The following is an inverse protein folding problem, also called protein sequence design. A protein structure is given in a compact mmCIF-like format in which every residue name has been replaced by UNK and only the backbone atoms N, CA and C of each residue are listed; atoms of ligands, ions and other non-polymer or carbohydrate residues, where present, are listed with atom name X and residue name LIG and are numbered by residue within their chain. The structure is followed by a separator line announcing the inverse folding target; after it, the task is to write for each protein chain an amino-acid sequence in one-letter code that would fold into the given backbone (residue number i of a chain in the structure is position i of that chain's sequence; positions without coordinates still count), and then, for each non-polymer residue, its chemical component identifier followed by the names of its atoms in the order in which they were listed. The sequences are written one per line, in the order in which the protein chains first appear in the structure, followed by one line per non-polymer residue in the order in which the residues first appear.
data_IF_768583568091
#
_entry.id   IF_768583568091
#
_cell.length_a   1.000
_cell.length_b   1.000
_cell.length_c   1.000
_cell.angle_alpha   90.00
_cell.angle_beta   90.00
_cell.angle_gamma   90.00
#
_symmetry.space_group_name_H-M   'P 1'
#
loop_
_entity.id
_entity.type
_entity.pdbx_description
1 polymer ?
#
# COMPACT_ATOMS: atom_id res chain seq x y z
N UNK A 1 27.55 -8.03 6.48
CA UNK A 1 27.16 -9.21 7.34
C UNK A 1 27.29 -9.45 8.54
N UNK A 2 25.85 -8.66 8.87
CA UNK A 2 25.85 -9.14 10.79
C UNK A 2 25.38 -10.16 11.20
N UNK A 3 25.96 -10.33 12.51
CA UNK A 3 25.65 -11.08 13.30
C UNK A 3 24.41 -10.76 14.73
N UNK A 4 22.84 -10.81 14.57
CA UNK A 4 22.08 -9.93 16.13
C UNK A 4 21.65 -11.17 16.73
N UNK A 5 21.47 -11.23 18.02
CA UNK A 5 20.72 -11.24 18.88
C UNK A 5 19.44 -10.29 19.56
N UNK A 6 17.83 -10.86 19.16
CA UNK A 6 17.34 -10.19 19.72
C UNK A 6 16.11 -10.90 20.78
N UNK A 7 15.05 -10.43 21.18
CA UNK A 7 13.83 -11.05 22.23
C UNK A 7 12.77 -11.01 20.88
N UNK A 8 12.76 -10.25 19.72
CA UNK A 8 11.84 -10.21 18.99
C UNK A 8 12.68 -9.64 17.23
N UNK A 9 12.46 -10.21 16.33
CA UNK A 9 12.58 -10.13 15.06
C UNK A 9 11.11 -9.40 14.40
N UNK A 10 11.13 -8.37 13.41
CA UNK A 10 10.08 -7.89 13.32
C UNK A 10 10.26 -7.81 11.48
N UNK A 11 9.58 -8.41 10.51
CA UNK A 11 9.51 -8.09 9.09
C UNK A 11 8.73 -7.32 8.57
N UNK A 12 9.13 -6.43 8.21
CA UNK A 12 8.05 -5.39 7.63
C UNK A 12 8.18 -3.72 8.44
N UNK A 13 8.71 -2.87 7.76
CA UNK A 13 8.64 -1.28 8.36
C UNK A 13 7.62 -0.17 8.03
N UNK A 14 6.63 -0.74 7.49
CA UNK A 14 5.06 -0.09 7.49
C UNK A 14 5.09 0.17 9.15
N UNK A 15 3.50 0.69 8.73
CA UNK A 15 3.42 1.22 9.86
C UNK A 15 2.84 0.42 11.18
N UNK A 16 2.06 -0.84 10.65
CA UNK A 16 1.79 -1.89 11.92
C UNK A 16 3.47 -2.72 12.14
N UNK A 17 4.47 -2.66 11.85
CA UNK A 17 5.68 -2.73 12.35
C UNK A 17 6.11 -2.09 12.97
N UNK A 18 6.48 -0.29 12.51
CA UNK A 18 6.90 0.63 13.58
C UNK A 18 5.74 0.08 14.77
N UNK A 19 4.32 0.17 15.01
CA UNK A 19 4.08 -0.01 16.39
C UNK A 19 4.05 -1.00 16.69
N UNK A 20 4.76 -2.48 16.38
CA UNK A 20 5.18 -3.24 16.86
C UNK A 20 6.35 -3.10 17.70
N UNK A 21 6.81 -2.37 17.18
CA UNK A 21 8.68 -2.22 18.41
C UNK A 21 7.93 -1.29 19.29
N UNK A 22 7.11 -0.52 19.16
CA UNK A 22 6.69 0.36 20.22
C UNK A 22 6.17 -0.55 21.14
N UNK A 23 4.93 -1.31 21.33
CA UNK A 23 4.71 -2.31 21.81
C UNK A 23 5.61 -3.40 22.64
N UNK A 24 6.85 -3.80 21.84
CA UNK A 24 7.61 -4.49 22.46
C UNK A 24 8.54 -4.14 23.07
N UNK A 25 9.11 -2.86 23.19
CA UNK A 25 9.31 -1.87 23.70
C UNK A 25 9.08 -1.41 25.16
N UNK A 26 7.76 -1.25 24.93
CA UNK A 26 6.99 -1.04 26.58
C UNK A 26 7.48 -2.15 27.47
N UNK A 27 7.30 -3.27 27.04
CA UNK A 27 7.69 -4.62 27.59
C UNK A 27 8.38 -4.97 27.42
N UNK A 28 9.82 -3.87 27.55
CA UNK A 28 11.31 -4.17 27.00
C UNK A 28 11.93 -4.88 26.98
N UNK A 29 11.60 -6.00 25.60
CA UNK A 29 12.05 -6.66 24.81
C UNK A 29 12.50 -5.82 23.86
N UNK A 30 14.09 -6.51 23.51
CA UNK A 30 14.98 -6.30 22.49
C UNK A 30 14.20 -6.78 21.44
N UNK A 31 14.46 -5.56 20.00
CA UNK A 31 13.92 -5.53 18.75
C UNK A 31 15.08 -5.96 17.27
N UNK A 32 14.71 -6.06 16.67
CA UNK A 32 15.21 -5.94 15.19
C UNK A 32 14.22 -5.97 14.17
N UNK A 33 14.03 -4.85 13.52
CA UNK A 33 13.37 -4.73 12.88
C UNK A 33 13.73 -4.50 11.43
N UNK A 34 13.32 -5.66 10.16
CA UNK A 34 14.02 -5.52 8.66
C UNK A 34 12.93 -5.75 8.18
N UNK A 35 13.28 -4.41 7.29
CA UNK A 35 12.63 -4.59 5.86
C UNK A 35 14.00 -4.28 4.85
N UNK A 36 12.85 -4.97 3.14
CA UNK A 36 13.44 -4.57 2.13
C UNK A 36 13.63 -3.66 1.49
N UNK A 37 12.39 -2.60 1.87
CA UNK A 37 12.85 -0.84 1.48
C UNK A 37 14.18 -0.08 2.07
N UNK A 38 15.05 0.62 1.59
CA UNK A 38 16.04 1.06 2.29
C UNK A 38 15.11 2.14 3.22
N UNK A 39 14.37 2.67 3.45
CA UNK A 39 13.50 3.21 4.22
C UNK A 39 12.39 3.00 5.22
N UNK A 40 11.38 3.29 6.12
CA UNK A 40 10.91 3.12 6.49
C UNK A 40 9.91 3.12 6.38
N UNK A 41 8.09 3.24 6.67
CA UNK A 41 6.73 3.58 6.35
C UNK A 41 6.09 2.55 5.07
N UNK A 42 6.89 1.66 4.96
CA UNK A 42 6.00 0.25 3.73
C UNK A 42 5.81 1.30 2.51
N UNK A 43 4.59 1.07 2.44
CA UNK A 43 3.36 1.28 1.25
C UNK A 43 3.14 3.02 1.73
N UNK A 44 2.93 3.45 2.76
CA UNK A 44 2.62 4.63 3.67
C UNK A 44 3.72 6.27 2.56
N UNK A 45 5.13 5.39 2.89
CA UNK A 45 6.65 6.39 2.55
C UNK A 45 6.51 5.75 0.99
N UNK A 46 6.62 4.79 0.86
CA UNK A 46 6.86 4.56 -0.98
C UNK A 46 6.00 4.87 -1.88
N UNK A 47 4.64 4.62 -1.45
CA UNK A 47 3.64 4.56 -2.87
C UNK A 47 3.51 6.36 -2.39
N UNK A 48 2.86 6.49 -1.48
CA UNK A 48 1.41 7.50 -1.72
C UNK A 48 2.00 8.40 -0.11
N UNK A 49 3.19 8.86 0.02
CA UNK A 49 3.66 10.36 1.27
C UNK A 49 2.73 11.20 1.64
N UNK A 50 1.69 12.07 0.70
CA UNK A 50 1.19 12.99 0.52
C UNK A 50 -0.31 12.33 0.44
N UNK A 51 -0.77 11.06 0.41
CA UNK A 51 -2.12 10.53 0.50
C UNK A 51 -2.38 11.19 1.74
N UNK A 52 -4.17 11.66 2.11
CA UNK A 52 -4.48 12.01 3.11
C UNK A 52 -5.35 10.79 3.72
N UNK A 53 -5.08 10.05 5.16
CA UNK A 53 -5.81 9.11 5.67
C UNK A 53 -6.54 9.81 6.99
N UNK A 54 -7.88 9.51 6.58
CA UNK A 54 -8.82 9.87 7.53
C UNK A 54 -9.57 9.05 8.56
N UNK A 55 -9.29 7.53 8.64
CA UNK A 55 -9.62 6.56 9.53
C UNK A 55 -8.58 5.99 10.16
N UNK A 56 -7.30 6.99 10.55
CA UNK A 56 -6.33 6.92 11.97
C UNK A 56 -7.41 7.68 13.41
N UNK A 57 -7.58 6.45 14.08
CA UNK A 57 -7.88 6.90 15.32
C UNK A 57 -7.53 8.30 16.22
N UNK A 58 -7.95 9.56 16.69
CA UNK A 58 -7.75 10.66 17.16
C UNK A 58 -6.69 11.32 16.17
N UNK A 59 -6.97 11.49 14.55
CA UNK A 59 -6.83 12.00 13.67
C UNK A 59 -7.81 12.05 12.73
N UNK A 60 -8.28 13.43 12.68
CA UNK A 60 -9.54 13.60 11.41
C UNK A 60 -8.91 13.68 10.11
N UNK A 61 -7.69 13.69 9.95
CA UNK A 61 -7.09 13.43 8.28
C UNK A 61 -5.45 13.64 8.70
N UNK A 62 -4.44 12.91 8.53
CA UNK A 62 -3.09 12.59 8.33
C UNK A 62 -2.59 12.44 7.20
N UNK A 63 -1.70 12.83 6.53
CA UNK A 63 -0.72 12.93 5.62
C UNK A 63 0.02 11.44 5.88
N UNK A 64 -0.01 10.21 4.67
CA UNK A 64 0.97 9.25 4.89
C UNK A 64 2.18 8.93 5.18
N UNK A 65 3.32 10.04 5.20
CA UNK A 65 4.58 10.65 5.64
C UNK A 65 3.95 10.83 7.21
N UNK A 66 2.99 12.02 7.08
CA UNK A 66 3.20 12.44 8.59
C UNK A 66 3.02 11.47 9.57
N UNK A 67 2.27 10.49 9.33
CA UNK A 67 1.67 9.52 10.07
C UNK A 67 3.18 8.36 10.17
N UNK A 68 3.94 8.02 9.40
CA UNK A 68 5.28 7.62 9.31
C UNK A 68 6.15 8.12 9.93
N UNK A 69 6.17 9.60 9.65
CA UNK A 69 7.06 10.38 10.75
C UNK A 69 6.88 10.54 12.39
N UNK A 70 5.83 9.98 12.97
CA UNK A 70 4.99 10.42 14.57
C UNK A 70 5.16 8.87 14.89
N UNK A 71 4.84 7.93 14.12
CA UNK A 71 5.33 6.23 14.30
C UNK A 71 6.63 6.42 14.49
N UNK A 72 7.45 6.63 13.69
CA UNK A 72 8.89 6.91 14.22
C UNK A 72 9.88 7.58 15.35
N UNK A 73 9.14 8.76 15.72
CA UNK A 73 9.16 9.51 16.67
C UNK A 73 8.83 9.06 18.09
N UNK A 74 7.76 7.85 18.12
CA UNK A 74 7.09 7.03 19.18
C UNK A 74 7.90 5.91 19.55
N UNK A 75 8.55 5.31 18.69
CA UNK A 75 9.46 4.37 18.63
C UNK A 75 11.36 5.03 18.65
N UNK A 76 11.35 6.05 19.05
CA UNK A 76 12.40 6.73 18.61
C UNK A 76 13.04 6.12 20.53
N UNK A 77 12.58 6.06 21.44
CA UNK A 77 12.95 5.91 23.05
C UNK A 77 13.20 4.09 23.14
N UNK A 78 12.89 3.52 22.06
CA UNK A 78 13.67 2.28 22.59
C UNK A 78 14.35 2.02 21.62
N UNK A 79 15.34 2.60 20.79
CA UNK A 79 16.42 2.64 19.82
C UNK A 79 16.32 0.98 19.11
N UNK A 80 15.11 0.16 18.59
CA UNK A 80 15.49 -0.83 18.41
C UNK A 80 16.25 -1.23 16.66
N UNK A 81 17.25 -1.57 16.93
CA UNK A 81 18.12 -2.15 16.24
C UNK A 81 17.03 -2.01 14.07
N UNK A 82 17.74 -1.53 13.27
CA UNK A 82 17.25 -1.44 12.06
C UNK A 82 18.36 -2.20 10.49
N UNK A 83 17.55 -3.06 10.28
CA UNK A 83 18.24 -3.94 8.79
C UNK A 83 17.39 -2.97 7.90
N UNK A 84 17.41 -2.32 7.08
CA UNK A 84 16.59 -1.59 6.38
C UNK A 84 17.26 -1.88 4.52
N UNK A 85 17.02 -2.11 3.73
CA UNK A 85 17.32 -2.57 2.32
C UNK A 85 18.11 -4.10 2.48
N UNK A 86 17.04 -4.40 3.55
CA UNK A 86 17.48 -5.89 3.49
C UNK A 86 16.10 -7.28 3.75
N UNK A 87 15.96 -8.00 2.73
CA UNK A 87 14.80 -9.16 2.97
C UNK A 87 15.32 -10.20 3.75
N UNK A 88 14.50 -10.61 4.03
CA UNK A 88 14.25 -12.07 4.72
C UNK A 88 14.28 -12.79 3.89
N UNK A 89 15.09 -13.66 3.44
CA UNK A 89 14.91 -14.82 2.55
C UNK A 89 14.61 -16.38 3.25
N UNK A 90 15.37 -16.64 4.89
CA UNK A 90 14.74 -17.66 5.11
C UNK A 90 14.76 -17.94 6.22
N UNK A 91 14.03 -18.57 7.22
CA UNK A 91 13.43 -18.67 8.64
C UNK A 91 13.08 -20.31 8.68
N UNK A 92 14.49 -20.34 9.89
CA UNK A 92 13.86 -21.90 10.56
C UNK A 92 13.83 -21.52 12.15
N UNK A 93 14.00 -22.65 12.59
CA UNK A 93 14.17 -22.90 14.36
C UNK A 93 12.63 -23.38 15.02
N UNK A 94 12.31 -23.22 16.15
CA UNK A 94 11.12 -23.58 16.90
C UNK A 94 10.88 -21.76 17.70
N UNK A 95 9.96 -22.02 18.13
CA UNK A 95 9.70 -20.93 19.54
C UNK A 95 10.91 -20.65 20.49
N UNK A 96 11.68 -19.81 20.66
CA UNK A 96 12.54 -19.60 21.84
C UNK A 96 14.15 -19.26 21.00
N UNK A 97 13.84 -19.98 19.74
CA UNK A 97 14.91 -20.07 18.77
C UNK A 97 15.12 -20.28 17.49
N UNK A 98 14.52 -19.02 17.35
CA UNK A 98 14.47 -18.85 15.87
C UNK A 98 15.66 -18.58 14.77
N UNK A 99 15.96 -18.41 13.72
CA UNK A 99 17.24 -17.95 12.66
C UNK A 99 16.95 -17.49 11.63
N UNK A 100 17.02 -16.08 11.17
CA UNK A 100 16.75 -15.53 10.26
C UNK A 100 17.69 -15.42 9.26
N UNK A 101 18.00 -15.32 7.86
CA UNK A 101 18.97 -14.73 6.81
C UNK A 101 18.72 -14.08 6.25
N UNK A 102 18.86 -12.90 5.85
CA UNK A 102 18.63 -11.82 4.77
C UNK A 102 19.38 -11.87 4.04
N UNK A 103 19.03 -11.45 2.50
CA UNK A 103 19.64 -11.37 1.12
C UNK A 103 21.33 -11.07 0.97
N UNK A 104 21.33 -10.10 1.93
CA UNK A 104 22.91 -9.82 2.22
C UNK A 104 23.32 -10.45 3.20
N UNK A 105 23.38 -11.55 3.71
CA UNK A 105 24.05 -12.82 4.39
C UNK A 105 23.84 -12.17 5.95
N UNK A 106 23.28 -11.51 6.55
CA UNK A 106 22.91 -10.88 7.86
C UNK A 106 22.43 -12.34 8.54
N UNK A 107 22.93 -12.77 9.54
CA UNK A 107 21.85 -13.86 10.60
C UNK A 107 21.29 -12.80 11.75
N UNK A 108 20.05 -13.62 12.00
CA UNK A 108 19.29 -12.85 13.05
C UNK A 108 19.00 -13.58 14.11
N UNK A 109 19.28 -13.95 15.35
CA UNK A 109 18.36 -14.76 16.29
C UNK A 109 17.30 -14.20 16.87
N UNK A 110 16.71 -15.18 16.90
CA UNK A 110 15.19 -14.34 17.96
C UNK A 110 14.71 -14.92 18.53
N UNK A 111 13.98 -15.13 19.77
CA UNK A 111 12.77 -15.81 20.94
C UNK A 111 11.79 -16.20 19.94
N UNK A 112 11.12 -14.72 19.18
CA UNK A 112 9.99 -14.52 18.29
C UNK A 112 9.81 -13.94 17.07
N UNK A 113 8.89 -14.32 16.12
CA UNK A 113 9.18 -13.39 14.77
C UNK A 113 7.41 -12.68 15.02
N UNK A 114 7.65 -11.54 14.77
CA UNK A 114 6.41 -11.12 13.92
C UNK A 114 6.63 -10.34 12.64
N UNK A 115 5.53 -11.22 11.53
CA UNK A 115 5.38 -10.87 10.41
C UNK A 115 4.67 -9.39 10.15
N UNK A 116 5.44 -8.63 9.82
CA UNK A 116 4.45 -7.24 9.57
C UNK A 116 4.45 -6.91 7.49
N UNK A 117 4.56 -7.82 7.23
CA UNK A 117 5.07 -7.75 5.31
C UNK A 117 4.01 -7.15 4.75
N UNK A 118 3.26 -6.62 5.07
CA UNK A 118 1.81 -5.91 4.68
C UNK A 118 1.61 -6.93 3.32
N UNK A 119 1.28 -6.08 2.22
CA UNK A 119 0.99 -7.22 0.36
C UNK A 119 2.08 -7.54 0.12
N UNK A 120 3.37 -8.02 0.74
CA UNK A 120 4.39 -8.60 0.86
C UNK A 120 5.46 -7.65 -0.60
N UNK A 121 6.14 -8.16 -1.39
CA UNK A 121 7.10 -7.45 -2.27
C UNK A 121 5.54 -6.80 -3.40
N UNK A 122 6.22 -5.84 -3.92
CA UNK A 122 4.83 -5.11 -4.30
C UNK A 122 5.00 -4.63 -5.65
N UNK A 123 3.99 -4.76 -6.54
CA UNK A 123 3.65 -3.94 -7.91
C UNK A 123 2.01 -3.36 -7.86
N UNK A 124 1.67 -2.88 -8.48
CA UNK A 124 0.43 -2.26 -8.75
C UNK A 124 -0.13 -2.93 -9.42
N UNK A 125 -1.48 -3.71 -9.56
CA UNK A 125 -2.29 -3.92 -10.53
C UNK A 125 -2.56 -3.57 -11.92
N UNK A 126 -1.68 -3.70 -12.41
CA UNK A 126 -1.41 -3.33 -13.62
C UNK A 126 -3.35 -3.24 -14.49
N UNK A 127 -3.79 -2.11 -15.20
CA UNK A 127 -4.76 -2.38 -16.13
C UNK A 127 -4.47 -3.39 -17.29
N UNK A 128 -5.13 -4.01 -17.96
CA UNK A 128 -4.85 -4.61 -19.43
C UNK A 128 -5.16 -4.29 -20.40
N UNK A 129 -3.84 -3.00 -21.02
CA UNK A 129 -4.30 -2.13 -22.31
C UNK A 129 -2.57 -2.27 -22.97
N UNK A 130 -3.00 -2.27 -24.18
CA UNK A 130 -2.06 -2.09 -24.81
C UNK A 130 -0.60 -1.40 -24.84
N UNK A 131 0.38 -1.69 -25.20
CA UNK A 131 1.29 -0.24 -24.76
C UNK A 131 1.27 0.48 -23.70
N UNK A 132 1.37 -0.07 -22.36
CA UNK A 132 1.28 0.41 -21.36
C UNK A 132 2.51 0.89 -20.33
N UNK A 133 3.80 -0.41 -20.99
CA UNK A 133 4.80 -0.24 -20.68
C UNK A 133 5.75 1.59 -21.01
N UNK A 134 5.27 1.76 -22.34
CA UNK A 134 5.85 3.00 -22.39
C UNK A 134 5.13 4.06 -21.80
N UNK A 135 3.72 4.63 -21.57
CA UNK A 135 3.20 5.57 -20.71
C UNK A 135 3.71 5.68 -19.59
N UNK A 136 3.91 4.24 -19.00
CA UNK A 136 4.65 3.93 -17.74
C UNK A 136 6.07 4.26 -17.75
N UNK A 137 7.44 4.32 -18.52
CA UNK A 137 8.44 4.77 -18.76
C UNK A 137 8.76 6.24 -18.79
N UNK A 138 7.82 6.58 -19.15
CA UNK A 138 7.41 8.34 -18.95
C UNK A 138 6.93 9.26 -17.87
N UNK A 139 6.04 8.10 -17.12
CA UNK A 139 5.54 8.52 -16.17
C UNK A 139 3.90 9.14 -16.42
N UNK A 140 3.40 9.15 -17.79
CA UNK A 140 2.22 8.93 -18.21
C UNK A 140 1.08 8.51 -17.88
N UNK A 141 1.49 6.97 -17.17
CA UNK A 141 0.70 6.00 -16.38
C UNK A 141 1.36 6.21 -14.84
N UNK A 142 0.70 6.37 -13.87
CA UNK A 142 1.29 6.39 -12.34
C UNK A 142 0.45 5.36 -11.84
N UNK A 143 0.45 4.41 -10.89
CA UNK A 143 -0.12 4.10 -10.15
C UNK A 143 -0.07 4.77 -8.63
N UNK A 144 0.44 5.35 -8.42
CA UNK A 144 0.93 6.30 -7.19
C UNK A 144 1.23 7.35 -6.82
N UNK A 145 0.53 8.47 -6.59
CA UNK A 145 1.25 10.15 -6.18
C UNK A 145 1.97 10.47 -5.56
N UNK A 146 3.52 10.28 -5.41
CA UNK A 146 4.31 11.10 -4.87
C UNK A 146 4.39 12.45 -4.48
N UNK A 147 3.85 13.18 -5.29
CA UNK A 147 4.29 14.68 -4.87
C UNK A 147 3.10 14.93 -6.23
N UNK A 148 1.56 15.88 -4.94
CA UNK A 148 0.88 16.14 -5.94
C UNK A 148 0.72 17.33 -6.77
N UNK A 149 1.66 18.32 -6.42
CA UNK A 149 1.99 19.26 -7.37
C UNK A 149 3.15 19.09 -8.74
N UNK A 150 3.12 18.07 -8.75
CA UNK A 150 3.81 17.56 -10.44
C UNK A 150 2.41 17.21 -11.40
N UNK A 151 1.04 17.31 -10.27
CA UNK A 151 -0.40 17.01 -11.61
C UNK A 151 -0.68 18.70 -11.64
N UNK A 152 -0.13 19.07 -11.02
CA UNK A 152 -0.60 20.89 -11.70
C UNK A 152 -0.75 21.00 -12.86
N UNK A 153 -2.38 21.55 -12.80
CA UNK A 153 -2.73 22.32 -14.54
C UNK A 153 -2.83 20.85 -15.81
N UNK A 154 -2.70 19.58 -15.13
CA UNK A 154 -2.66 18.46 -15.56
C UNK A 154 -4.12 18.08 -16.18
N UNK A 155 -4.30 17.22 -16.87
CA UNK A 155 -5.63 16.80 -17.56
C UNK A 155 -5.66 15.18 -16.97
N UNK A 156 -6.32 14.95 -15.78
CA UNK A 156 -5.56 13.75 -14.71
C UNK A 156 -7.20 12.95 -15.39
N UNK A 157 -6.76 11.47 -15.74
CA UNK A 157 -7.69 10.26 -15.36
C UNK A 157 -7.41 9.60 -14.57
N UNK A 158 -8.43 9.47 -13.52
CA UNK A 158 -8.70 8.61 -11.97
C UNK A 158 -9.59 7.23 -12.37
N UNK A 159 -8.80 5.83 -12.59
CA UNK A 159 -9.94 4.64 -13.21
C UNK A 159 -9.43 3.98 -11.71
N UNK A 160 -10.86 4.00 -11.31
CA UNK A 160 -10.95 2.77 -10.00
C UNK A 160 -11.94 3.40 -8.80
N UNK A 161 -12.49 2.12 -7.81
CA UNK A 161 -14.07 2.38 -6.90
C UNK A 161 -13.68 2.21 -5.68
N UNK A 162 -12.60 2.49 -5.34
CA UNK A 162 -12.16 2.02 -3.58
C UNK A 162 -11.88 3.20 -3.21
N UNK A 163 -11.15 3.35 -2.01
CA UNK A 163 -11.03 4.16 -1.50
C UNK A 163 -9.91 5.65 -2.10
N UNK A 164 -8.69 5.29 -2.83
CA UNK A 164 -7.66 5.30 -2.73
C UNK A 164 -7.88 6.11 -4.14
N UNK A 165 -8.87 5.83 -4.73
CA UNK A 165 -9.28 6.65 -6.67
C UNK A 165 -9.84 7.86 -5.86
N UNK A 166 -11.00 7.78 -4.70
CA UNK A 166 -11.82 8.68 -4.52
C UNK A 166 -11.02 9.53 -3.50
N UNK A 167 -9.96 9.39 -2.73
CA UNK A 167 -9.11 10.55 -2.04
C UNK A 167 -8.39 11.11 -3.05
N UNK A 168 -7.79 10.44 -3.83
CA UNK A 168 -7.13 10.80 -4.95
C UNK A 168 -7.48 11.92 -5.86
N UNK A 169 -8.79 11.60 -5.82
CA UNK A 169 -9.73 12.62 -6.84
C UNK A 169 -9.87 13.74 -5.98
N UNK A 170 -10.92 14.04 -4.85
CA UNK A 170 -10.74 14.90 -3.81
C UNK A 170 -9.24 15.93 -3.38
N UNK A 171 -8.11 14.97 -3.17
CA UNK A 171 -7.03 15.67 -2.79
C UNK A 171 -6.29 16.36 -4.23
N UNK A 172 -6.96 16.15 -5.53
CA UNK A 172 -5.98 17.09 -6.45
C UNK A 172 -7.10 17.83 -7.16
N UNK A 173 -8.19 17.65 -6.65
CA UNK A 173 -9.02 19.16 -7.02
C UNK A 173 -8.66 20.39 -6.68
N UNK A 174 -9.35 21.16 -7.45
CA UNK A 174 -8.17 22.13 -7.01
C UNK A 174 -6.64 22.48 -7.78
N UNK A 175 -6.20 21.22 -7.82
CA UNK A 175 -4.41 21.42 -8.21
C UNK A 175 -4.89 20.79 -9.68
N UNK A 176 -5.41 19.77 -10.06
CA UNK A 176 -5.04 19.53 -11.48
C UNK A 176 -6.23 20.37 -12.22
N UNK A 177 -5.71 20.61 -13.66
CA UNK A 177 -6.40 21.44 -14.76
C UNK A 177 -8.32 20.44 -14.87
N UNK A 178 -8.38 19.28 -14.51
CA UNK A 178 -9.51 18.54 -15.01
C UNK A 178 -9.12 17.21 -14.37
N UNK A 179 -10.26 16.91 -13.41
CA UNK A 179 -10.28 15.60 -12.79
C UNK A 179 -11.20 13.87 -13.61
N UNK A 180 -10.99 13.24 -14.15
CA UNK A 180 -12.10 12.12 -14.70
C UNK A 180 -12.17 11.28 -14.08
N UNK A 181 -13.50 10.37 -13.08
CA UNK A 181 -13.38 9.92 -12.18
C UNK A 181 -13.68 8.70 -13.30
N UNK A 182 -13.18 7.32 -13.64
CA UNK A 182 -13.91 6.63 -14.46
C UNK A 182 -13.90 5.02 -13.52
N UNK A 183 -15.59 4.67 -13.16
CA UNK A 183 -15.67 3.48 -12.62
C UNK A 183 -17.05 2.86 -13.31
N UNK A 184 -16.51 1.48 -13.43
CA UNK A 184 -17.58 0.58 -13.95
C UNK A 184 -18.97 0.22 -13.76
N UNK A 185 -19.44 0.79 -12.24
CA UNK A 185 -20.55 1.03 -11.37
C UNK A 185 -21.18 2.34 -10.80
N UNK A 186 -22.01 2.60 -10.81
CA UNK A 186 -22.48 4.22 -10.37
C UNK A 186 -21.62 3.83 -8.73
N UNK A 187 -21.28 2.65 -7.46
CA UNK A 187 -21.83 2.22 -6.44
C UNK A 187 -20.15 2.09 -6.23
N UNK A 188 -19.42 3.60 -5.61
CA UNK A 188 -18.02 3.32 -4.95
C UNK A 188 -18.19 2.25 -3.82
N UNK A 189 -17.13 1.95 -3.52
CA UNK A 189 -17.00 0.90 -2.03
C UNK A 189 -16.10 2.18 -1.11
N UNK A 190 -15.86 2.95 -1.41
CA UNK A 190 -15.17 4.01 -0.36
C UNK A 190 -15.84 4.01 0.80
N UNK A 191 -15.59 5.19 1.80
CA UNK A 191 -16.06 4.89 2.68
C UNK A 191 -17.14 6.03 2.19
N UNK A 192 -18.30 6.35 2.57
CA UNK A 192 -19.73 6.73 2.83
C UNK A 192 -19.21 8.27 2.55
N UNK A 193 -18.67 9.02 3.95
CA UNK A 193 -18.23 10.29 3.48
C UNK A 193 -17.70 10.75 2.58
N UNK A 194 -16.30 10.01 1.99
CA UNK A 194 -15.77 10.36 1.02
C UNK A 194 -16.22 10.05 -0.13
N UNK A 195 -17.10 9.55 -0.88
CA UNK A 195 -18.36 8.98 -1.37
C UNK A 195 -19.23 10.25 -1.99
N UNK A 196 -19.66 10.94 -0.70
CA UNK A 196 -20.34 11.63 -0.64
C UNK A 196 -19.53 13.13 -0.80
N UNK A 197 -18.59 13.08 -0.27
CA UNK A 197 -17.85 14.54 -0.67
C UNK A 197 -17.42 14.53 -2.34
N UNK A 198 -17.40 13.06 -3.10
CA UNK A 198 -16.94 13.31 -4.33
C UNK A 198 -18.11 13.62 -5.30
N UNK A 199 -19.20 13.07 -4.58
CA UNK A 199 -21.04 13.39 -5.08
C UNK A 199 -21.11 14.66 -5.29
N UNK A 200 -20.63 15.45 -4.07
CA UNK A 200 -20.67 16.80 -4.31
C UNK A 200 -19.67 17.95 -5.25
N UNK A 201 -18.63 17.23 -5.15
CA UNK A 201 -17.80 17.85 -5.76
C UNK A 201 -18.57 17.82 -7.61
N UNK A 202 -18.69 16.56 -8.33
CA UNK A 202 -19.57 16.60 -9.27
C UNK A 202 -20.81 17.06 -9.47
N UNK A 203 -21.19 17.06 -8.42
CA UNK A 203 -22.42 18.01 -8.71
C UNK A 203 -22.03 19.48 -8.89
N UNK A 204 -21.04 19.92 -8.46
CA UNK A 204 -20.33 21.76 -9.19
C UNK A 204 -19.58 21.48 -9.97
N UNK A 205 -19.68 20.57 -10.56
CA UNK A 205 -18.72 20.23 -12.38
C UNK A 205 -17.23 20.27 -11.85
N UNK A 206 -16.61 19.79 -10.40
CA UNK A 206 -14.90 20.23 -10.48
C UNK A 206 -14.49 18.96 -10.69
N UNK A 207 -15.31 17.75 -10.90
CA UNK A 207 -14.96 16.21 -11.21
C UNK A 207 -15.56 15.59 -11.82
N UNK A 208 -15.23 15.21 -13.12
CA UNK A 208 -16.41 14.66 -14.16
C UNK A 208 -16.80 13.25 -14.37
N UNK A 209 -17.31 12.96 -13.73
CA UNK A 209 -17.91 11.27 -13.42
C UNK A 209 -18.47 10.55 -14.80
N UNK A 210 -16.82 9.52 -15.09
CA UNK A 210 -17.46 8.96 -16.19
C UNK A 210 -17.65 7.57 -15.81
N UNK A 211 -19.05 6.97 -15.71
CA UNK A 211 -20.17 5.94 -14.96
C UNK A 211 -20.82 5.91 -16.18
N UNK A 212 -21.37 4.60 -16.60
CA UNK A 212 -20.68 3.40 -16.00
C UNK A 212 -19.12 2.90 -17.36
N UNK A 213 -18.03 3.16 -16.96
CA UNK A 213 -17.05 3.21 -18.31
C UNK A 213 -16.03 2.50 -17.47
N UNK A 214 -15.07 1.86 -18.77
CA UNK A 214 -13.77 1.08 -18.17
C UNK A 214 -13.10 1.41 -19.11
N UNK A 215 -11.61 1.31 -18.00
CA UNK A 215 -10.76 1.73 -19.44
C UNK A 215 -10.26 0.25 -20.69
N UNK A 216 -10.02 0.55 -22.20
CA UNK A 216 -10.12 0.30 -23.10
C UNK A 216 -8.88 0.71 -23.77
N UNK A 217 -8.32 1.75 -24.00
CA UNK A 217 -7.12 1.90 -24.56
C UNK A 217 -6.65 3.26 -24.48
N UNK A 218 -5.10 3.62 -24.76
CA UNK A 218 -4.43 4.43 -24.13
C UNK A 218 -3.93 5.39 -25.94
N UNK A 219 -4.19 6.43 -25.95
CA UNK A 219 -3.33 7.33 -27.30
C UNK A 219 -2.98 8.56 -26.68
N UNK A 220 -1.55 8.61 -27.89
CA UNK A 220 -0.80 9.33 -27.71
C UNK A 220 1.15 8.53 -28.09
N UNK A 221 2.08 9.04 -28.47
CA UNK A 221 3.05 9.13 -29.25
C UNK A 221 4.39 9.24 -28.47
N UNK A 222 4.78 8.25 -28.27
CA UNK A 222 6.64 8.24 -27.87
C UNK A 222 5.89 8.49 -26.32
N UNK A 223 5.12 7.70 -25.81
CA UNK A 223 4.94 7.54 -24.53
C UNK A 223 4.17 8.72 -23.54
N UNK A 224 3.82 9.97 -24.46
CA UNK A 224 3.15 10.86 -23.89
C UNK A 224 1.73 10.31 -24.39
N UNK A 225 0.61 10.51 -23.58
CA UNK A 225 -0.43 10.31 -23.24
C UNK A 225 -1.06 11.81 -23.64
N UNK A 226 -2.12 11.71 -24.38
CA UNK A 226 -2.86 12.56 -25.10
C UNK A 226 -4.46 12.55 -24.58
N UNK A 227 -4.88 11.04 -24.56
CA UNK A 227 -6.37 10.62 -24.29
C UNK A 227 -6.50 9.35 -23.71
N UNK A 228 -7.26 8.95 -22.92
CA UNK A 228 -7.51 7.64 -22.56
C UNK A 228 -8.96 7.04 -23.14
N UNK A 229 -8.93 6.27 -23.90
CA UNK A 229 -10.39 5.25 -24.59
C UNK A 229 -11.29 5.08 -23.55
N UNK A 230 -12.26 4.81 -23.37
CA UNK A 230 -13.23 3.98 -22.50
C UNK A 230 -14.53 3.89 -22.82
N UNK A 231 -14.73 2.39 -22.67
CA UNK A 231 -15.52 1.49 -23.17
C UNK A 231 -16.97 1.76 -22.32
N UNK A 232 -18.33 1.76 -22.37
CA UNK A 232 -18.99 1.22 -21.48
C UNK A 232 -19.74 -0.12 -21.80
N UNK A 233 -20.55 -0.94 -20.79
CA UNK A 233 -21.05 -1.88 -20.89
C UNK A 233 -21.64 -2.57 -22.16
N UNK A 234 -22.27 -2.05 -23.00
CA UNK A 234 -23.03 -2.75 -24.78
C UNK A 234 -21.26 -1.89 -25.45
N UNK A 235 -20.00 -1.89 -24.64
CA UNK A 235 -18.90 -1.57 -26.11
C UNK A 235 -19.01 -0.62 -27.00
N UNK A 236 -20.00 0.66 -26.67
CA UNK A 236 -19.67 1.86 -26.97
C UNK A 236 -18.21 2.75 -26.53
N UNK A 237 -17.45 2.91 -27.33
CA UNK A 237 -16.49 3.82 -26.56
C UNK A 237 -15.76 5.16 -26.94
N UNK A 238 -15.46 5.84 -26.41
CA UNK A 238 -15.06 7.51 -26.10
C UNK A 238 -14.03 7.73 -25.73
N UNK A 239 -12.97 8.66 -26.18
CA UNK A 239 -11.87 9.71 -25.52
C UNK A 239 -12.30 9.94 -24.57
N UNK A 240 -11.42 10.08 -23.77
CA UNK A 240 -11.32 11.03 -22.86
C UNK A 240 -9.79 11.93 -22.72
N UNK A 241 -9.71 13.28 -22.88
CA UNK A 241 -8.55 13.69 -22.82
C UNK A 241 -7.82 13.63 -21.85
N UNK A 242 -6.86 13.17 -21.77
CA UNK A 242 -5.12 13.39 -20.50
C UNK A 242 -3.62 13.49 -20.72
N UNK A 243 -2.79 14.02 -19.81
CA UNK A 243 -1.86 13.93 -19.40
C UNK A 243 -1.48 13.34 -19.13
N UNK A 244 -2.22 12.10 -17.68
CA UNK A 244 -1.64 11.46 -16.77
C UNK A 244 -3.16 10.56 -16.47
N UNK A 245 -2.68 8.75 -16.57
CA UNK A 245 -3.55 8.35 -16.37
C UNK A 245 -3.17 7.85 -14.46
N UNK A 246 -4.12 8.01 -13.57
CA UNK A 246 -4.07 7.05 -12.33
C UNK A 246 -5.15 5.63 -12.59
N UNK A 247 -4.18 4.66 -12.40
CA UNK A 247 -5.08 3.24 -12.04
C UNK A 247 -4.68 2.79 -11.08
N UNK A 248 -6.12 2.89 -10.22
CA UNK A 248 -6.10 2.78 -8.52
C UNK A 248 -6.97 1.34 -8.83
N UNK A 249 -6.50 0.06 -9.43
CA UNK A 249 -6.68 -1.35 -9.28
C UNK A 249 -6.55 -2.39 -7.86
N UNK A 250 -5.63 -1.65 -6.99
CA UNK A 250 -5.11 -1.84 -5.53
C UNK A 250 -3.93 -2.64 -6.03
N UNK A 251 -3.03 -3.42 -4.98
CA UNK A 251 -2.15 -4.15 -5.30
C UNK A 251 -1.95 -5.55 -5.80
N UNK A 252 -0.58 -5.89 -6.69
CA UNK A 252 -0.92 -7.43 -6.92
C UNK A 252 -0.10 -7.65 -5.28
N UNK A 253 -0.32 -8.94 -5.10
CA UNK A 253 0.66 -9.03 -3.69
C UNK A 253 1.43 -10.21 -4.07
N UNK A 254 3.00 -10.45 -3.87
CA UNK A 254 3.93 -11.18 -4.34
C UNK A 254 4.27 -11.55 -2.50
N UNK A 255 3.89 -12.28 -2.30
CA UNK A 255 4.34 -13.27 -0.84
C UNK A 255 6.13 -13.40 -0.83
N UNK A 256 6.32 -13.70 -1.85
CA UNK A 256 7.89 -13.90 -1.83
C UNK A 256 8.53 -15.18 -1.19
N UNK A 257 9.77 -15.12 -0.49
CA UNK A 257 10.47 -16.04 0.60
C UNK A 257 8.93 -16.33 1.83
N UNK A 258 8.59 -15.57 1.98
CA UNK A 258 6.95 -15.89 3.16
C UNK A 258 6.35 -16.90 2.80
N UNK A 259 6.41 -17.49 1.49
CA UNK A 259 5.50 -18.75 0.81
C UNK A 259 6.06 -20.28 1.29
N UNK A 260 7.26 -19.81 1.66
CA UNK A 260 7.93 -21.18 1.86
C UNK A 260 8.29 -21.16 3.22
N UNK A 261 7.64 -20.76 3.44
CA UNK A 261 7.67 -20.83 5.49
C UNK A 261 6.45 -22.19 6.11
N UNK A 262 6.50 -22.44 7.46
CA UNK A 262 5.59 -23.36 7.49
C UNK A 262 4.68 -22.75 8.40
N UNK A 263 3.97 -21.78 8.21
CA UNK A 263 3.13 -21.46 8.72
C UNK A 263 1.99 -21.69 7.49
N UNK A 264 0.55 -21.54 8.08
CA UNK A 264 -0.69 -21.50 7.22
C UNK A 264 -1.25 -20.58 6.54
N UNK A 265 -0.93 -20.24 5.46
CA UNK A 265 -1.96 -19.62 4.29
C UNK A 265 -2.91 -19.85 3.95
N UNK A 266 -3.59 -18.44 3.94
CA UNK A 266 -5.44 -18.77 2.76
C UNK A 266 -4.75 -17.66 2.16
N UNK A 267 -5.02 -18.20 0.37
CA UNK A 267 -4.19 -17.48 -0.60
C UNK A 267 -3.24 -17.01 -0.73
N UNK A 268 -2.90 -15.93 -0.32
CA UNK A 268 -1.69 -14.69 -0.19
C UNK A 268 -1.48 -14.44 1.19
N UNK A 269 -2.20 -14.44 2.29
CA UNK A 269 -2.69 -14.10 3.68
C UNK A 269 -1.89 -15.17 4.88
N UNK A 270 -1.38 -15.01 5.79
CA UNK A 270 -1.25 -15.45 7.05
C UNK A 270 -2.28 -15.97 7.60
N UNK A 271 -2.56 -16.84 7.97
CA UNK A 271 -3.82 -17.35 8.76
C UNK A 271 -3.03 -17.52 9.93
N UNK A 272 -3.95 -16.34 11.22
CA UNK A 272 -3.76 -15.80 12.66
C UNK A 272 -4.93 -16.32 13.53
N UNK A 273 -4.66 -16.70 14.51
CA UNK A 273 -5.69 -16.15 15.71
C UNK A 273 -5.86 -14.87 16.01
N UNK A 274 -7.32 -14.62 16.20
CA UNK A 274 -7.68 -12.99 15.79
C UNK A 274 -7.93 -12.34 17.63
N UNK A 275 -7.23 -13.48 18.22
CA UNK A 275 -7.39 -13.16 19.75
C UNK A 275 -5.85 -12.59 20.11
N UNK A 276 -4.87 -13.48 19.40
CA UNK A 276 -3.45 -13.46 20.02
C UNK A 276 -2.23 -12.70 18.77
N UNK A 277 -2.77 -12.99 17.36
CA UNK A 277 -1.94 -12.87 16.54
C UNK A 277 -1.23 -13.74 16.34
N UNK A 278 -1.24 -14.69 16.84
CA UNK A 278 -0.08 -15.95 16.52
C UNK A 278 -0.81 -16.64 15.17
N UNK A 279 0.71 -16.84 14.93
CA UNK A 279 0.02 -18.29 13.62
C UNK A 279 0.27 -19.57 13.59
N UNK A 280 0.22 -20.49 13.17
CA UNK A 280 0.35 -21.84 12.94
C UNK A 280 1.57 -22.68 13.69
N UNK A 281 2.48 -21.70 13.76
CA UNK A 281 3.33 -21.84 14.40
C UNK A 281 3.76 -21.20 15.10
N UNK A 282 3.59 -22.30 16.47
CA UNK A 282 4.18 -21.43 17.91
C UNK A 282 5.47 -20.04 17.85
N UNK A 283 5.11 -19.08 18.76
CA UNK A 283 6.16 -18.01 18.46
C UNK A 283 6.15 -17.20 17.31
N UNK A 284 5.62 -17.44 16.12
CA UNK A 284 5.74 -16.51 15.25
C UNK A 284 4.48 -16.02 15.19
N UNK A 285 3.97 -14.53 14.99
CA UNK A 285 3.12 -13.72 15.30
C UNK A 285 2.87 -13.12 13.61
N UNK A 286 1.54 -12.62 13.23
CA UNK A 286 0.92 -11.74 12.28
C UNK A 286 0.35 -10.32 12.20
N UNK A 287 0.70 -9.42 11.67
CA UNK A 287 -0.15 -8.15 11.79
C UNK A 287 -0.32 -7.70 10.99
N UNK A 288 -1.08 -6.74 10.59
CA UNK A 288 -1.22 -5.43 9.30
C UNK A 288 -1.55 -6.40 8.59
N UNK A 289 -1.44 -6.21 7.13
CA UNK A 289 -2.20 -6.51 5.92
C UNK A 289 -1.89 -8.21 5.28
N UNK A 290 -0.93 -8.45 6.06
CA UNK A 290 -0.27 -9.66 5.53
C UNK A 290 -1.18 -10.94 6.41
N UNK A 291 -2.39 -10.36 7.36
CA UNK A 291 -2.59 -11.73 7.90
C UNK A 291 -4.36 -11.50 7.68
N UNK A 292 -4.98 -13.08 7.35
CA UNK A 292 -6.44 -12.58 7.54
C UNK A 292 -7.09 -13.54 8.99
N UNK A 293 -8.32 -13.14 8.82
CA UNK A 293 -8.73 -13.71 9.93
C UNK A 293 -10.46 -13.43 9.81
N UNK A 294 -11.57 -14.07 9.91
CA UNK A 294 -12.88 -13.30 10.27
C UNK A 294 -13.60 -11.91 10.45
N UNK A 295 -13.83 -11.48 9.69
CA UNK A 295 -13.72 -9.76 9.88
C UNK A 295 -12.31 -8.59 9.97
N UNK A 296 -10.94 -9.68 9.16
CA UNK A 296 -10.31 -8.85 8.78
C UNK A 296 -10.90 -7.81 8.08
N UNK A 297 -10.36 -6.26 8.71
CA UNK A 297 -10.05 -5.08 7.74
C UNK A 297 -8.83 -4.71 7.50
N UNK A 298 -8.68 -4.12 5.96
CA UNK A 298 -7.17 -3.28 5.47
C UNK A 298 -7.40 -1.96 5.59
N UNK A 299 -7.06 -0.83 6.49
CA UNK A 299 -7.68 0.70 6.43
C UNK A 299 -7.39 1.71 5.64
N UNK A 300 -5.91 1.67 5.76
CA UNK A 300 -4.69 2.89 4.83
C UNK A 300 -5.01 2.42 3.68
N UNK A 301 -4.94 1.54 2.95
CA UNK A 301 -4.94 0.44 1.35
C UNK A 301 -6.38 0.80 1.09
N UNK A 302 -7.29 0.87 1.44
CA UNK A 302 -8.59 0.68 0.57
C UNK A 302 -9.10 1.65 -0.59
#
# INVERSE_FOLDING_TARGET
MEKLTTDVAIIGAGPAGLFAVFECGMLKMSCVLIDALGETGGQCAALYPEKPIYDIPGHPGIEAAELIARLEQQIAPFAAQRLLGRRVEKLHGAAGAFTLTTDAGDEITAKAVIVAAGAGAFGPNRPPLEGLEAYEATGAVQYYVKRRESLRGKRVVIAGGGDSAVDWALALNGIAGSIHVIHRRPKFRAAPESAAQLDAAAARGEIDMVIPYQLHGLHGAGGVLEAVEVADLDGATRLIGADVLLPFFGLAMELGPLADWAFQLERTHVVVNPARMETTVPGIFGVGDIVTYPGKLKLILQ
#
